data_IF_296607748765
#
_entry.id   IF_296607748765
#
_cell.length_a   1.000
_cell.length_b   1.000
_cell.length_c   1.000
_cell.angle_alpha   90.00
_cell.angle_beta   90.00
_cell.angle_gamma   90.00
#
_symmetry.space_group_name_H-M   'P 1'
#
loop_
_entity.id
_entity.type
_entity.pdbx_description
1 polymer ?
#
# COMPACT_ATOMS: atom_id res chain seq x y z
N UNK A 1 -30.16 17.13 48.78
CA UNK A 1 -30.54 17.43 47.66
C UNK A 1 -29.30 17.38 46.92
N UNK A 2 -28.92 16.28 46.22
CA UNK A 2 -27.36 15.82 46.16
C UNK A 2 -27.51 15.35 44.60
N UNK A 3 -27.05 16.17 43.81
CA UNK A 3 -27.57 16.39 42.19
C UNK A 3 -26.09 15.74 41.72
N UNK A 4 -26.48 14.06 41.08
CA UNK A 4 -26.04 13.17 40.22
C UNK A 4 -26.25 13.86 38.97
N UNK A 5 -24.67 14.23 37.80
CA UNK A 5 -24.70 14.51 36.62
C UNK A 5 -23.45 14.01 36.07
N UNK A 6 -23.15 12.87 36.09
CA UNK A 6 -21.88 12.07 35.19
C UNK A 6 -21.71 10.98 34.84
N UNK A 7 -22.60 9.85 34.89
CA UNK A 7 -22.61 8.67 34.40
C UNK A 7 -23.39 8.59 32.88
N UNK A 8 -23.13 10.01 31.70
CA UNK A 8 -23.34 9.40 30.44
C UNK A 8 -22.75 9.94 29.50
N UNK A 9 -21.23 10.83 29.84
CA UNK A 9 -21.15 10.99 28.70
C UNK A 9 -19.49 9.81 28.13
N UNK A 10 -19.17 9.29 28.79
CA UNK A 10 -18.00 8.39 28.55
C UNK A 10 -18.35 7.04 27.34
N UNK A 11 -19.51 6.88 26.97
CA UNK A 11 -19.67 5.65 26.06
C UNK A 11 -19.28 5.71 24.77
N UNK A 12 -19.83 7.08 24.03
CA UNK A 12 -19.57 6.95 22.17
C UNK A 12 -18.15 7.23 22.14
N UNK A 13 -16.66 7.59 22.72
CA UNK A 13 -15.56 7.65 22.67
C UNK A 13 -14.69 6.23 22.35
N UNK A 14 -15.11 5.48 23.38
CA UNK A 14 -14.52 3.83 23.25
C UNK A 14 -15.45 2.96 22.31
N UNK A 15 -16.18 3.30 21.66
CA UNK A 15 -16.87 2.36 20.76
C UNK A 15 -16.31 3.01 19.53
N UNK A 16 -15.78 4.12 19.18
CA UNK A 16 -15.45 4.44 18.22
C UNK A 16 -13.76 4.50 17.82
N UNK A 17 -13.12 4.33 19.21
CA UNK A 17 -11.27 4.19 18.83
C UNK A 17 -11.68 2.43 18.77
N UNK A 18 -12.23 1.91 19.34
CA UNK A 18 -12.32 0.37 18.96
C UNK A 18 -12.29 -0.39 18.08
N UNK A 19 -13.16 0.49 16.92
CA UNK A 19 -13.93 0.40 15.72
C UNK A 19 -12.53 0.72 14.75
N UNK A 20 -11.84 2.18 14.94
CA UNK A 20 -10.97 2.63 14.08
C UNK A 20 -9.32 1.83 14.50
N UNK A 21 -9.47 1.30 15.84
CA UNK A 21 -8.47 0.35 16.20
C UNK A 21 -8.01 -0.95 15.38
N UNK A 22 -9.40 -1.68 14.97
CA UNK A 22 -9.43 -2.53 14.28
C UNK A 22 -9.65 -2.46 12.85
N UNK A 23 -10.22 -1.68 12.62
CA UNK A 23 -9.99 -0.85 10.93
C UNK A 23 -8.20 -0.88 10.38
N UNK A 24 -7.82 -0.17 11.19
CA UNK A 24 -6.32 -0.14 10.62
C UNK A 24 -5.43 -1.71 11.15
N UNK A 25 -5.98 -2.57 11.73
CA UNK A 25 -5.34 -4.22 11.96
C UNK A 25 -5.45 -4.67 10.70
N UNK A 26 -6.39 -4.84 9.73
CA UNK A 26 -6.88 -5.23 8.28
C UNK A 26 -6.06 -4.80 7.40
N UNK A 27 -5.50 -3.15 7.45
CA UNK A 27 -4.95 -2.40 6.63
C UNK A 27 -3.50 -3.13 6.78
N UNK A 28 -3.07 -2.36 8.05
CA UNK A 28 -1.52 -3.14 8.61
C UNK A 28 -0.97 -4.63 8.02
N UNK A 29 -2.18 -5.34 7.89
CA UNK A 29 -1.78 -6.85 7.47
C UNK A 29 -1.61 -6.71 5.91
N UNK A 30 -2.49 -6.40 5.20
CA UNK A 30 -2.46 -6.24 3.77
C UNK A 30 -1.89 -5.38 3.08
N UNK A 31 -0.60 -4.46 4.19
CA UNK A 31 0.81 -3.41 4.05
C UNK A 31 1.52 -4.62 4.02
N UNK A 32 1.89 -5.32 4.75
CA UNK A 32 3.04 -6.48 5.51
C UNK A 32 2.77 -7.44 4.48
N UNK A 33 1.65 -8.20 4.00
CA UNK A 33 1.50 -9.21 3.06
C UNK A 33 1.81 -8.68 1.85
N UNK A 34 1.55 -7.24 1.40
CA UNK A 34 2.10 -6.52 -0.14
C UNK A 34 3.55 -6.45 -0.04
N UNK A 35 4.11 -6.12 1.15
CA UNK A 35 5.62 -5.63 1.45
C UNK A 35 6.36 -7.11 1.49
N UNK A 36 6.16 -8.23 2.14
CA UNK A 36 6.54 -9.42 2.39
C UNK A 36 6.60 -9.83 0.48
N UNK A 37 5.11 -9.86 0.21
CA UNK A 37 5.09 -10.17 -1.56
C UNK A 37 6.04 -9.51 -2.69
N UNK A 38 6.54 -8.16 -2.60
CA UNK A 38 7.56 -7.62 -2.81
C UNK A 38 9.05 -8.10 -2.72
N UNK A 39 9.46 -8.45 -1.77
CA UNK A 39 10.86 -8.66 -1.13
C UNK A 39 10.84 -10.34 -1.60
N UNK A 40 9.73 -11.20 -1.40
CA UNK A 40 9.48 -12.51 -2.13
C UNK A 40 9.86 -12.59 -3.34
N UNK A 41 8.97 -11.43 -4.18
CA UNK A 41 9.28 -11.29 -5.92
C UNK A 41 10.41 -10.96 -6.18
N UNK A 42 11.41 -10.34 -5.42
CA UNK A 42 12.83 -10.06 -5.60
C UNK A 42 13.54 -11.28 -5.79
N UNK A 43 13.79 -12.00 -4.32
CA UNK A 43 13.83 -12.74 -4.59
C UNK A 43 13.97 -14.36 -5.06
N UNK A 44 12.74 -14.50 -5.18
CA UNK A 44 12.82 -15.77 -6.01
C UNK A 44 12.33 -15.75 -7.65
N UNK A 45 12.26 -13.84 -8.63
CA UNK A 45 13.25 -14.35 -9.52
C UNK A 45 14.52 -14.26 -10.03
N UNK A 46 15.32 -13.83 -8.54
CA UNK A 46 16.61 -14.08 -9.30
C UNK A 46 17.29 -15.96 -8.68
N UNK A 47 16.11 -16.57 -8.09
CA UNK A 47 17.14 -17.87 -7.19
C UNK A 47 16.76 -18.69 -7.68
N UNK A 48 15.00 -18.70 -7.52
CA UNK A 48 14.18 -20.01 -8.37
C UNK A 48 13.76 -20.68 -9.49
N UNK A 49 13.08 -19.57 -10.03
CA UNK A 49 12.41 -19.64 -11.04
C UNK A 49 12.32 -18.07 -11.91
N UNK A 50 12.98 -17.87 -13.38
CA UNK A 50 13.02 -16.89 -13.95
C UNK A 50 11.19 -16.76 -14.80
N UNK A 51 10.84 -17.95 -14.76
CA UNK A 51 9.32 -17.86 -15.02
C UNK A 51 8.20 -17.38 -14.41
N UNK A 52 8.62 -17.83 -12.95
CA UNK A 52 7.04 -17.43 -12.08
C UNK A 52 7.78 -15.54 -11.39
N UNK A 53 8.25 -15.42 -12.43
CA UNK A 53 8.07 -13.42 -12.07
C UNK A 53 6.28 -13.13 -12.99
N UNK A 54 5.84 -13.85 -13.78
CA UNK A 54 4.90 -13.11 -14.40
C UNK A 54 3.41 -13.25 -13.20
N UNK A 55 3.44 -14.42 -12.84
CA UNK A 55 2.26 -14.71 -11.36
C UNK A 55 3.03 -14.23 -10.43
N UNK A 56 4.16 -13.95 -9.87
CA UNK A 56 3.78 -13.35 -8.67
C UNK A 56 3.67 -11.74 -8.66
N UNK A 57 3.88 -11.36 -10.09
CA UNK A 57 3.44 -9.88 -10.56
C UNK A 57 1.75 -9.90 -10.50
N UNK A 58 1.39 -10.91 -11.18
CA UNK A 58 -0.36 -10.97 -11.36
C UNK A 58 -1.14 -11.11 -10.18
N UNK A 59 -0.16 -11.81 -8.85
CA UNK A 59 -1.04 -11.92 -7.07
C UNK A 59 -0.80 -10.50 -7.03
N UNK A 60 0.38 -9.69 -6.96
CA UNK A 60 1.04 -8.41 -6.12
C UNK A 60 -0.10 -7.17 -6.36
N UNK A 61 -0.71 -7.66 -7.69
CA UNK A 61 -1.31 -5.97 -8.48
C UNK A 61 -2.84 -6.11 -7.81
N UNK A 62 -3.81 -7.31 -7.18
CA UNK A 62 -4.71 -7.42 -7.06
C UNK A 62 -5.02 -6.71 -5.79
N UNK A 63 -3.89 -7.28 -4.75
CA UNK A 63 -3.41 -6.93 -3.15
C UNK A 63 -3.51 -5.13 -2.79
N UNK A 64 -2.49 -4.98 -4.15
CA UNK A 64 -2.37 -3.31 -4.22
C UNK A 64 -3.59 -2.80 -4.80
N UNK A 65 -4.57 -3.01 -5.18
CA UNK A 65 -5.97 -2.99 -5.95
C UNK A 65 -6.75 -2.60 -4.56
N UNK A 66 -6.63 -4.09 -4.12
CA UNK A 66 -7.62 -4.03 -2.90
C UNK A 66 -7.11 -3.14 -1.68
N UNK A 67 -5.87 -2.77 -1.41
CA UNK A 67 -5.47 -2.04 -0.47
C UNK A 67 -5.96 -0.32 -0.84
N UNK A 68 -5.62 0.02 -1.62
CA UNK A 68 -6.21 1.29 -2.55
C UNK A 68 -7.49 1.58 -2.17
N UNK A 69 -8.05 0.29 -2.49
CA UNK A 69 -10.01 0.82 -2.70
C UNK A 69 -10.43 0.71 -0.89
N UNK A 70 -9.79 -0.40 0.16
CA UNK A 70 -10.09 -0.39 1.35
C UNK A 70 -9.84 1.57 1.45
N UNK A 71 -8.58 1.86 1.25
CA UNK A 71 -7.73 3.25 1.31
C UNK A 71 -9.08 4.22 1.43
N UNK A 72 -9.32 4.19 0.06
CA UNK A 72 -10.70 5.25 -1.10
C UNK A 72 -11.62 5.39 0.46
N UNK A 73 -12.32 3.92 0.47
CA UNK A 73 -13.31 3.95 0.92
C UNK A 73 -13.61 4.67 2.51
N UNK A 74 -12.51 4.00 3.04
CA UNK A 74 -12.48 4.85 4.45
C UNK A 74 -11.41 6.28 4.91
N UNK A 75 -11.64 6.86 3.82
CA UNK A 75 -11.15 8.51 3.66
C UNK A 75 -9.96 8.89 4.19
N UNK A 76 -9.34 7.47 3.89
CA UNK A 76 -7.42 7.89 4.75
C UNK A 76 -6.85 8.18 3.57
N UNK A 77 -6.95 8.34 2.51
CA UNK A 77 -6.21 9.29 0.81
C UNK A 77 -6.05 10.61 1.37
N UNK A 78 -4.81 10.64 1.92
CA UNK A 78 -4.55 12.38 2.12
C UNK A 78 -5.20 13.24 0.19
N UNK A 79 -5.62 14.36 0.91
CA UNK A 79 -5.77 15.26 -0.41
C UNK A 79 -4.43 16.13 -0.65
N UNK A 80 -3.53 15.41 -1.45
CA UNK A 80 -2.20 16.10 -1.43
C UNK A 80 -1.62 16.28 -2.66
N UNK A 81 -1.01 17.39 -3.17
CA UNK A 81 -0.83 17.78 -4.40
C UNK A 81 -0.35 17.06 -5.01
N UNK A 82 0.69 16.57 -4.68
CA UNK A 82 1.79 15.45 -4.47
C UNK A 82 0.82 14.21 -5.66
N UNK A 83 -0.31 13.59 -5.15
CA UNK A 83 -0.81 12.74 -5.04
C UNK A 83 -1.95 13.09 -6.61
N UNK A 84 -2.31 14.04 -6.71
CA UNK A 84 -2.76 15.03 -7.52
C UNK A 84 -2.15 14.76 -9.31
N UNK A 85 -0.73 15.31 -8.52
CA UNK A 85 0.66 15.53 -9.94
C UNK A 85 0.43 14.07 -10.24
N UNK A 86 0.60 12.96 -9.31
CA UNK A 86 1.07 11.55 -10.12
C UNK A 86 0.50 11.41 -10.67
N UNK A 87 -0.94 11.03 -10.62
CA UNK A 87 -2.18 10.47 -11.52
C UNK A 87 -1.99 11.59 -12.82
N UNK A 88 -2.18 12.80 -12.50
CA UNK A 88 -2.04 13.72 -13.63
C UNK A 88 -0.33 12.90 -14.58
N UNK A 89 0.50 12.95 -14.05
CA UNK A 89 1.52 12.34 -14.87
C UNK A 89 1.72 11.20 -15.31
N UNK A 90 0.34 9.97 -14.42
CA UNK A 90 0.22 8.55 -15.11
C UNK A 90 -0.62 8.98 -16.33
N UNK A 91 -1.17 9.35 -15.96
CA UNK A 91 -2.53 9.62 -16.98
C UNK A 91 -1.76 10.48 -18.33
N UNK A 92 -0.91 11.28 -18.46
CA UNK A 92 0.36 11.92 -19.62
C UNK A 92 1.10 11.06 -20.12
N UNK A 93 1.47 9.84 -19.27
CA UNK A 93 2.54 8.69 -19.48
C UNK A 93 1.51 7.72 -20.72
N UNK A 94 0.20 7.55 -20.20
CA UNK A 94 -0.08 6.55 -20.93
C UNK A 94 -0.65 7.20 -22.35
N UNK A 95 -1.03 8.49 -22.52
CA UNK A 95 -1.36 9.19 -23.81
C UNK A 95 0.29 9.36 -24.72
N UNK A 96 1.02 9.78 -23.99
CA UNK A 96 2.16 9.57 -24.34
C UNK A 96 2.51 8.60 -24.93
N UNK A 97 2.58 7.08 -24.65
CA UNK A 97 3.12 5.85 -24.91
C UNK A 97 2.26 5.73 -25.81
N UNK A 98 0.83 6.06 -25.84
CA UNK A 98 0.43 5.55 -27.12
C UNK A 98 0.01 6.04 -28.28
N UNK A 99 0.56 7.50 -28.26
CA UNK A 99 0.29 8.52 -29.32
C UNK A 99 2.10 8.31 -30.15
N UNK A 100 3.30 8.56 -29.06
CA UNK A 100 4.22 9.06 -29.39
C UNK A 100 5.38 7.57 -29.13
N UNK A 101 5.31 6.79 -28.44
CA UNK A 101 5.58 5.11 -28.35
C UNK A 101 5.29 4.35 -29.30
N UNK A 102 5.28 2.98 -28.73
CA UNK A 102 4.67 1.95 -29.13
C UNK A 102 3.74 1.63 -29.90
N UNK A 103 2.66 2.45 -29.47
CA UNK A 103 1.09 2.10 -30.08
C UNK A 103 0.93 0.82 -29.19
N UNK A 104 1.30 0.31 -28.18
CA UNK A 104 0.99 -0.92 -27.50
C UNK A 104 0.02 -0.33 -26.13
N UNK A 105 -1.25 -0.37 -25.97
CA UNK A 105 -2.23 0.57 -24.77
C UNK A 105 -1.39 -0.82 -23.52
N UNK A 106 -1.39 -2.70 -23.97
CA UNK A 106 -0.60 -3.18 -22.57
C UNK A 106 0.40 -2.48 -22.35
N UNK A 107 1.47 -2.12 -22.82
CA UNK A 107 2.47 -1.81 -22.67
C UNK A 107 2.71 -0.38 -21.95
N UNK A 108 1.73 0.30 -22.51
CA UNK A 108 1.07 1.55 -21.33
C UNK A 108 0.88 1.54 -20.39
N UNK A 109 -0.22 0.84 -19.78
CA UNK A 109 -0.86 0.42 -19.03
C UNK A 109 0.47 -0.43 -17.47
N UNK A 110 0.79 -1.46 -18.07
CA UNK A 110 2.26 -1.76 -17.70
C UNK A 110 2.99 -0.70 -17.21
N UNK A 111 3.26 0.46 -17.38
CA UNK A 111 3.98 1.21 -16.63
C UNK A 111 3.11 2.41 -15.95
N UNK A 112 2.26 2.58 -15.96
CA UNK A 112 0.93 3.37 -15.31
C UNK A 112 0.14 2.81 -14.15
N UNK A 113 0.67 1.24 -14.13
CA UNK A 113 -0.02 0.78 -12.63
C UNK A 113 1.38 0.95 -11.53
N UNK A 114 2.38 1.44 -11.96
CA UNK A 114 3.00 1.64 -10.96
C UNK A 114 3.14 2.86 -10.48
N UNK A 115 2.90 4.56 -10.91
CA UNK A 115 2.12 5.72 -11.06
C UNK A 115 0.65 5.38 -10.28
N UNK A 116 -0.10 4.66 -10.35
CA UNK A 116 -1.46 4.80 -10.21
C UNK A 116 -2.01 3.89 -8.86
N UNK A 117 -0.92 2.72 -8.59
CA UNK A 117 -1.38 1.97 -7.64
C UNK A 117 -0.66 1.40 -6.59
N UNK A 118 1.36 1.47 -7.00
CA UNK A 118 2.04 1.45 -5.70
C UNK A 118 2.40 2.97 -5.41
N UNK A 119 2.42 3.75 -6.14
CA UNK A 119 2.70 5.21 -5.89
C UNK A 119 1.66 5.67 -4.67
N UNK A 120 0.48 5.47 -4.94
CA UNK A 120 -0.06 5.79 -3.51
C UNK A 120 -0.38 5.25 -2.38
N UNK A 121 0.43 3.91 -2.82
CA UNK A 121 0.22 2.87 -1.03
C UNK A 121 1.29 3.84 -0.45
N UNK A 122 2.41 4.33 -0.58
CA UNK A 122 3.10 4.93 0.18
C UNK A 122 2.67 5.95 1.03
N UNK A 123 1.91 7.13 0.70
CA UNK A 123 0.85 7.66 1.33
C UNK A 123 0.16 7.09 2.15
N UNK A 124 -0.64 6.06 1.60
CA UNK A 124 -1.26 5.25 2.68
C UNK A 124 -0.45 4.52 3.91
N UNK A 125 0.64 4.11 3.86
CA UNK A 125 1.67 3.84 4.67
C UNK A 125 2.22 4.75 5.59
N UNK A 126 2.19 6.06 4.83
CA UNK A 126 2.87 7.17 6.19
C UNK A 126 1.79 7.31 7.10
N UNK A 127 0.13 7.16 7.02
CA UNK A 127 -1.24 7.45 7.61
C UNK A 127 -1.46 6.16 8.13
N UNK A 128 -0.99 5.24 8.37
CA UNK A 128 -1.27 3.38 8.70
C UNK A 128 -0.62 3.49 9.67
N UNK A 129 0.84 3.51 9.42
CA UNK A 129 2.05 3.11 10.09
C UNK A 129 2.25 3.89 11.01
N UNK A 130 2.18 3.35 12.59
CA UNK A 130 2.97 3.99 13.59
C UNK A 130 4.43 3.86 13.58
N UNK A 131 5.46 4.75 14.20
CA UNK A 131 6.86 4.79 14.35
C UNK A 131 7.18 3.29 14.55
N UNK A 132 6.66 2.55 15.56
CA UNK A 132 6.58 0.77 15.59
C UNK A 132 7.21 0.09 14.80
N UNK A 133 6.14 0.47 13.69
CA UNK A 133 5.74 -0.76 12.73
C UNK A 133 6.76 -0.25 11.60
N UNK A 134 7.13 0.84 11.59
CA UNK A 134 8.17 1.22 10.66
C UNK A 134 9.83 0.89 11.02
N UNK A 135 9.88 0.92 12.02
CA UNK A 135 11.30 0.33 13.10
C UNK A 135 11.24 -1.43 12.68
N UNK A 136 9.96 -2.03 12.83
CA UNK A 136 9.55 -2.87 12.36
C UNK A 136 9.76 -3.69 11.33
N UNK A 137 9.49 -2.98 10.22
CA UNK A 137 9.78 -3.23 8.54
C UNK A 137 11.16 -2.92 8.66
N UNK A 138 11.93 -2.03 9.23
CA UNK A 138 13.45 -1.34 8.69
C UNK A 138 14.12 -3.02 9.40
N UNK A 139 13.71 -3.33 10.64
CA UNK A 139 14.65 -4.50 11.02
C UNK A 139 14.11 -6.37 10.52
N UNK A 140 13.17 -5.96 9.59
CA UNK A 140 12.80 -7.15 8.87
C UNK A 140 13.71 -7.13 7.54
N UNK A 141 13.93 -5.83 6.68
CA UNK A 141 14.72 -5.67 6.15
C UNK A 141 16.11 -5.85 5.86
N UNK A 142 16.50 -5.73 7.16
CA UNK A 142 17.79 -5.69 7.76
C UNK A 142 18.33 -7.62 7.75
N UNK A 143 16.97 -8.09 8.55
CA UNK A 143 17.29 -9.62 8.86
C UNK A 143 17.53 -10.13 7.35
N UNK A 144 16.58 -9.89 6.40
CA UNK A 144 16.38 -10.14 5.10
C UNK A 144 17.33 -10.21 4.04
N UNK A 145 18.37 -8.64 4.12
CA UNK A 145 19.06 -8.38 3.59
C UNK A 145 20.53 -9.32 3.81
N UNK A 146 20.74 -9.83 5.10
CA UNK A 146 21.68 -10.50 5.01
C UNK A 146 22.18 -12.02 4.50
N UNK A 147 20.86 -12.74 4.56
CA UNK A 147 20.78 -13.90 3.72
C UNK A 147 20.96 -13.56 1.88
N UNK A 148 20.43 -12.47 1.71
CA UNK A 148 20.41 -11.88 0.31
C UNK A 148 21.31 -11.78 -0.33
N UNK A 149 22.39 -11.16 0.81
CA UNK A 149 24.01 -10.76 0.39
C UNK A 149 25.08 -11.81 0.50
N UNK A 150 24.41 -13.35 1.43
CA UNK A 150 25.50 -13.72 1.33
C UNK A 150 25.59 -15.05 0.04
N UNK A 151 24.20 -15.40 -0.42
CA UNK A 151 23.94 -15.98 -1.11
C UNK A 151 24.22 -15.60 -3.06
#
# INVERSE_FOLDING_TARGET
>A
MESTPDLMLDKPKTFINSHKKNVNKDLKIGIWAYFLLLIFEGALRKWLLPGLATPLLIIRDPIAIWLVIKCWQRGLFPSSIYLSGMVIIGILGIFTAIFFGHGNLIVALFGARILLFHFPLIFVMGKVFDRDDVIKIGKAILWITIPMTVL
#
